data_IF_006174517726
#
_entry.id   IF_006174517726
#
_cell.length_a   1.000
_cell.length_b   1.000
_cell.length_c   1.000
_cell.angle_alpha   90.00
_cell.angle_beta   90.00
_cell.angle_gamma   90.00
#
_symmetry.space_group_name_H-M   'P 1'
#
loop_
_entity.id
_entity.type
_entity.pdbx_description
1 polymer ?
#
# COMPACT_ATOMS: atom_id res chain seq x y z
N UNK A 1 10.86 1.88 14.35
CA UNK A 1 10.89 0.71 15.07
C UNK A 1 9.70 -0.03 14.27
N UNK A 2 10.26 -1.57 13.77
CA UNK A 2 9.00 -2.33 12.97
C UNK A 2 8.39 -3.02 14.23
N UNK A 3 7.29 -3.70 13.36
CA UNK A 3 6.23 -3.99 14.64
C UNK A 3 6.79 -5.41 15.42
N UNK A 4 7.68 -6.35 15.14
CA UNK A 4 8.12 -7.25 15.68
C UNK A 4 8.99 -6.79 16.96
N UNK A 5 9.55 -5.30 16.78
CA UNK A 5 10.38 -4.63 17.73
C UNK A 5 9.79 -4.14 18.97
N UNK A 6 8.03 -4.35 18.93
CA UNK A 6 7.41 -3.51 19.89
C UNK A 6 7.46 -4.53 20.74
N UNK A 7 7.39 -3.25 22.29
CA UNK A 7 7.70 -4.33 23.57
C UNK A 7 7.01 -3.36 24.84
N UNK A 8 6.40 -4.09 25.65
CA UNK A 8 6.05 -3.22 26.99
C UNK A 8 6.70 -1.86 27.31
N UNK A 9 8.08 -2.55 27.67
CA UNK A 9 9.27 -1.49 27.93
C UNK A 9 9.04 -0.57 27.22
N UNK A 10 9.43 -0.89 25.80
CA UNK A 10 9.62 0.24 24.74
C UNK A 10 9.11 1.23 24.61
N UNK A 11 7.72 0.58 24.99
CA UNK A 11 6.18 1.32 24.42
C UNK A 11 6.33 2.39 25.82
N UNK A 12 6.38 2.18 26.98
CA UNK A 12 6.44 2.61 28.48
C UNK A 12 7.70 3.72 28.53
N UNK A 13 8.54 3.55 27.89
CA UNK A 13 9.72 4.51 27.65
C UNK A 13 9.55 5.53 26.85
N UNK A 14 8.69 5.31 25.55
CA UNK A 14 8.84 6.25 24.89
C UNK A 14 7.40 7.31 25.19
N UNK A 15 6.19 6.82 25.82
CA UNK A 15 5.21 7.55 26.01
C UNK A 15 5.66 7.85 27.72
N UNK A 16 6.59 7.57 28.50
CA UNK A 16 7.31 8.24 30.09
C UNK A 16 6.13 7.76 31.16
N UNK A 17 5.66 6.46 30.53
CA UNK A 17 5.19 5.64 31.77
C UNK A 17 5.65 4.55 32.39
N UNK A 18 5.30 4.12 32.85
CA UNK A 18 5.60 2.57 34.25
C UNK A 18 4.96 1.52 32.80
N UNK A 19 6.11 0.64 32.97
CA UNK A 19 6.06 -0.73 32.20
C UNK A 19 4.75 -1.07 32.62
N UNK A 20 4.28 -1.28 33.89
CA UNK A 20 3.33 -1.85 35.09
C UNK A 20 2.28 -1.65 34.42
N UNK A 21 1.93 -0.02 34.29
CA UNK A 21 0.68 0.70 33.35
C UNK A 21 0.44 0.55 32.15
N UNK A 22 1.27 0.05 31.61
CA UNK A 22 1.17 -0.33 30.03
C UNK A 22 0.63 -1.92 29.87
N UNK A 23 1.59 -2.66 30.81
CA UNK A 23 0.80 -3.94 30.66
C UNK A 23 -0.55 -4.31 31.39
N UNK A 24 -1.20 -3.21 32.19
CA UNK A 24 -2.00 -3.51 32.92
C UNK A 24 -3.65 -2.78 31.47
N UNK A 25 -3.01 -2.27 30.70
CA UNK A 25 -4.13 -1.54 30.02
C UNK A 25 -4.14 -2.90 28.94
N UNK A 26 -2.37 -3.13 28.27
CA UNK A 26 -2.49 -4.26 27.14
C UNK A 26 -1.49 -5.15 27.70
N UNK A 27 -2.35 -6.12 28.05
CA UNK A 27 -1.46 -7.19 28.50
C UNK A 27 -1.09 -8.52 27.56
N UNK A 28 -1.65 -8.39 26.37
CA UNK A 28 -1.62 -9.08 25.35
C UNK A 28 -0.69 -8.70 24.09
N UNK A 29 0.51 -8.71 24.05
CA UNK A 29 1.52 -8.09 23.48
C UNK A 29 1.18 -8.57 21.76
N UNK A 30 0.61 -9.49 21.56
CA UNK A 30 0.42 -10.03 20.40
C UNK A 30 -0.73 -8.93 19.47
N UNK A 31 -1.81 -9.29 20.68
CA UNK A 31 -3.02 -7.90 20.34
C UNK A 31 -2.87 -6.78 19.97
N UNK A 32 -1.88 -6.13 20.61
CA UNK A 32 -1.18 -5.08 20.49
C UNK A 32 -1.10 -4.48 19.05
N UNK A 33 0.21 -5.66 18.95
CA UNK A 33 0.84 -5.81 17.54
C UNK A 33 0.00 -5.15 16.62
N UNK A 34 -1.54 -6.61 17.04
CA UNK A 34 -2.00 -6.70 15.34
C UNK A 34 -2.94 -5.20 15.65
N UNK A 35 -3.39 -4.10 16.45
CA UNK A 35 -3.97 -3.20 16.71
C UNK A 35 -3.03 -2.75 15.75
N UNK A 36 -1.73 -1.95 16.20
CA UNK A 36 -0.35 -1.32 15.67
C UNK A 36 -0.93 -1.61 14.04
N UNK A 37 -0.65 -2.58 14.20
CA UNK A 37 -0.68 -2.72 12.75
C UNK A 37 -1.92 -2.43 11.40
N UNK A 38 -2.81 -2.43 12.32
CA UNK A 38 -4.18 -2.39 11.76
C UNK A 38 -4.00 -0.98 11.51
N UNK A 39 -4.29 0.28 12.59
CA UNK A 39 -4.33 1.19 12.89
C UNK A 39 -3.51 2.12 11.54
N UNK A 40 -2.25 1.64 11.70
CA UNK A 40 -1.21 2.27 10.28
C UNK A 40 -1.59 1.89 9.36
N UNK A 41 -1.86 0.51 9.02
CA UNK A 41 -2.16 0.23 7.12
C UNK A 41 -3.71 0.82 7.23
N UNK A 42 -4.59 0.95 8.08
CA UNK A 42 -5.82 2.07 7.75
C UNK A 42 -5.56 3.53 7.40
N UNK A 43 -4.96 3.90 8.10
CA UNK A 43 -4.56 5.21 7.84
C UNK A 43 -3.81 5.16 6.35
N UNK A 44 -2.76 4.96 6.14
CA UNK A 44 -2.31 4.30 4.47
C UNK A 44 -3.73 4.21 3.55
N UNK A 45 -4.28 3.64 3.73
CA UNK A 45 -5.60 3.14 3.02
C UNK A 45 -6.46 4.59 2.94
N UNK A 46 -6.76 5.07 3.84
CA UNK A 46 -7.72 6.28 3.79
C UNK A 46 -7.20 7.71 3.39
N UNK A 47 -5.74 7.92 3.85
CA UNK A 47 -5.09 9.27 2.90
C UNK A 47 -4.76 8.40 1.31
N UNK A 48 -4.68 7.08 0.91
CA UNK A 48 -4.57 7.18 -0.34
C UNK A 48 -5.98 7.08 -1.05
N UNK A 49 -7.08 6.39 -0.57
CA UNK A 49 -8.64 6.88 -1.06
C UNK A 49 -8.68 8.00 -1.07
N UNK A 50 -8.42 9.11 0.16
CA UNK A 50 -8.64 10.54 -0.33
C UNK A 50 -8.05 11.23 -1.35
N UNK A 51 -6.88 10.81 -2.10
CA UNK A 51 -6.23 11.11 -2.68
C UNK A 51 -6.86 10.42 -4.14
N UNK A 52 -8.00 9.92 -4.07
CA UNK A 52 -8.31 9.12 -5.61
C UNK A 52 -10.01 9.75 -5.28
N UNK A 53 -10.38 10.41 -4.11
CA UNK A 53 -12.02 10.85 -4.27
C UNK A 53 -11.99 12.07 -5.35
N UNK A 54 -13.00 12.47 -6.28
CA UNK A 54 -13.09 13.28 -7.29
C UNK A 54 -12.58 13.35 -8.09
N UNK A 55 -11.32 12.11 -8.54
CA UNK A 55 -10.90 11.90 -9.76
C UNK A 55 -12.20 11.01 -10.65
N UNK A 56 -12.55 11.73 -11.96
CA UNK A 56 -13.56 11.00 -12.65
C UNK A 56 -12.82 10.37 -13.81
N UNK A 57 -11.59 10.67 -13.80
CA UNK A 57 -10.80 10.17 -15.26
C UNK A 57 -10.65 8.82 -14.78
N UNK A 58 -10.75 7.55 -15.29
CA UNK A 58 -9.71 6.58 -14.75
C UNK A 58 -8.38 6.22 -14.97
N UNK A 59 -7.75 6.47 -16.53
CA UNK A 59 -6.50 6.80 -16.48
C UNK A 59 -5.45 7.29 -15.36
N UNK A 60 -6.12 8.89 -14.76
CA UNK A 60 -5.63 9.58 -13.70
C UNK A 60 -5.64 9.31 -12.85
N UNK A 61 -6.93 8.48 -12.00
CA UNK A 61 -6.80 7.35 -10.88
C UNK A 61 -5.79 6.81 -10.84
N UNK A 62 -5.29 5.85 -11.87
CA UNK A 62 -4.44 5.14 -11.82
C UNK A 62 -3.30 5.71 -11.82
N UNK A 63 -2.98 6.55 -12.48
CA UNK A 63 -1.59 7.64 -12.46
C UNK A 63 -1.11 8.20 -11.27
N UNK A 64 -2.66 8.62 -10.09
CA UNK A 64 -2.25 9.26 -9.28
C UNK A 64 -2.03 7.91 -8.21
N UNK A 65 -2.70 6.90 -8.42
CA UNK A 65 -2.13 5.51 -6.83
C UNK A 65 -1.02 5.22 -7.66
N UNK A 66 -0.35 4.95 -8.56
CA UNK A 66 1.21 4.44 -9.15
C UNK A 66 1.90 5.83 -8.61
N UNK A 67 1.91 7.03 -8.64
CA UNK A 67 2.57 7.91 -8.37
C UNK A 67 2.47 8.12 -6.67
N UNK A 68 1.41 7.44 -5.43
CA UNK A 68 1.36 7.43 -4.27
C UNK A 68 1.93 6.18 -3.72
N UNK A 69 2.18 5.41 -4.51
CA UNK A 69 2.52 3.74 -4.57
C UNK A 69 4.05 4.52 -4.73
N UNK A 70 4.64 4.98 -5.78
CA UNK A 70 6.24 4.76 -5.89
C UNK A 70 6.46 6.10 -4.81
N UNK A 71 5.77 6.67 -4.04
CA UNK A 71 6.09 7.92 -3.10
C UNK A 71 7.26 7.31 -1.82
N UNK A 72 8.53 8.52 -1.46
CA UNK A 72 9.32 7.93 -0.37
C UNK A 72 8.81 8.22 0.07
N UNK A 73 7.54 8.69 1.26
CA UNK A 73 6.94 8.66 2.04
C UNK A 73 6.60 6.52 2.69
N UNK A 74 6.39 6.48 1.21
CA UNK A 74 5.82 5.09 1.44
C UNK A 74 6.56 4.03 1.59
N UNK A 75 7.87 4.22 1.89
CA UNK A 75 8.94 3.13 2.61
C UNK A 75 8.50 2.58 4.00
N UNK A 76 8.17 3.29 4.58
CA UNK A 76 7.55 3.06 5.90
C UNK A 76 6.55 2.14 6.24
N UNK A 77 5.23 2.52 5.15
CA UNK A 77 4.31 1.63 5.33
C UNK A 77 4.84 0.09 4.54
N UNK A 78 5.46 -0.04 3.45
CA UNK A 78 6.25 -1.18 3.18
C UNK A 78 6.81 -1.91 4.03
N UNK A 79 7.18 -1.33 5.06
CA UNK A 79 7.82 -1.83 6.13
C UNK A 79 6.91 -2.94 7.02
N UNK A 80 5.83 -1.81 7.25
CA UNK A 80 4.52 -2.36 7.95
C UNK A 80 3.83 -3.48 7.78
N UNK A 81 3.77 -3.38 6.17
CA UNK A 81 2.93 -4.61 5.48
C UNK A 81 4.10 -5.92 5.34
N UNK A 82 5.44 -5.45 5.53
CA UNK A 82 6.68 -6.73 5.45
C UNK A 82 6.39 -7.40 6.89
N UNK A 83 6.27 -6.92 7.83
CA UNK A 83 5.88 -6.96 9.55
C UNK A 83 4.84 -7.67 9.29
N UNK A 84 3.72 -7.02 8.92
CA UNK A 84 2.13 -7.72 8.93
C UNK A 84 2.92 -9.28 8.43
N UNK A 85 2.55 -9.51 7.13
CA UNK A 85 2.82 -10.88 6.81
C UNK A 85 3.87 -11.63 7.56
N UNK A 86 4.83 -11.26 7.69
CA UNK A 86 5.75 -12.17 8.95
C UNK A 86 5.23 -12.68 10.19
N UNK A 87 4.36 -11.79 10.93
CA UNK A 87 3.73 -11.69 12.31
C UNK A 87 2.56 -12.47 12.07
N UNK A 88 1.81 -12.56 11.06
CA UNK A 88 0.34 -13.08 10.60
C UNK A 88 0.94 -14.48 10.53
N UNK A 89 1.95 -14.86 9.93
CA UNK A 89 2.03 -16.56 9.67
C UNK A 89 2.08 -17.42 10.97
N UNK A 90 2.68 -16.23 12.52
CA UNK A 90 2.50 -17.23 13.75
C UNK A 90 0.96 -16.76 14.40
N UNK A 91 0.82 -15.47 13.92
CA UNK A 91 -0.41 -14.90 14.92
C UNK A 91 -1.80 -14.68 14.11
N UNK A 92 -2.71 -15.55 14.44
CA UNK A 92 -3.85 -15.43 14.16
C UNK A 92 -5.16 -13.96 13.78
N UNK A 93 -4.40 -13.38 14.99
CA UNK A 93 -5.11 -11.59 14.61
C UNK A 93 -4.41 -10.78 13.80
N UNK A 94 -3.13 -10.78 13.76
CA UNK A 94 -2.03 -10.10 12.74
C UNK A 94 -2.78 -10.57 11.30
N UNK A 95 -2.71 -11.80 11.18
CA UNK A 95 -2.91 -12.56 10.01
C UNK A 95 -4.77 -12.43 9.68
N UNK A 96 -5.51 -11.91 10.27
CA UNK A 96 -7.18 -11.46 10.05
C UNK A 96 -6.59 -10.23 9.66
N UNK A 97 -6.35 -9.04 10.26
CA UNK A 97 -5.52 -7.51 9.95
C UNK A 97 -5.51 -7.66 8.45
N UNK A 98 -4.14 -8.58 8.37
CA UNK A 98 -3.32 -7.79 6.90
C UNK A 98 -4.46 -8.62 5.89
N UNK A 99 -5.20 -9.14 6.32
CA UNK A 99 -6.10 -10.19 5.07
C UNK A 99 -7.36 -9.01 4.96
N UNK A 100 -7.79 -8.83 5.46
CA UNK A 100 -9.00 -7.51 5.96
C UNK A 100 -8.57 -6.09 4.91
N UNK A 101 -7.09 -5.75 5.42
CA UNK A 101 -6.83 -4.69 4.62
C UNK A 101 -6.17 -5.14 2.80
N UNK A 102 -5.55 -5.73 2.50
CA UNK A 102 -5.16 -6.99 1.14
C UNK A 102 -6.74 -6.69 0.52
N UNK A 103 -7.70 -6.73 1.44
CA UNK A 103 -9.11 -7.45 0.34
C UNK A 103 -9.77 -5.79 0.59
N UNK A 104 -9.58 -4.98 0.84
CA UNK A 104 -9.94 -3.76 0.58
C UNK A 104 -9.11 -2.86 -0.64
N UNK A 105 -7.82 -3.15 -0.18
CA UNK A 105 -7.05 -2.98 -1.44
C UNK A 105 -7.47 -3.29 -2.81
N UNK A 106 -7.86 -4.68 -2.47
CA UNK A 106 -8.52 -5.00 -3.72
C UNK A 106 -9.58 -3.98 -4.49
N UNK A 107 -10.42 -4.27 -3.45
CA UNK A 107 -11.85 -3.74 -3.93
C UNK A 107 -11.61 -2.37 -3.81
N UNK A 108 -10.48 -1.67 -4.09
CA UNK A 108 -10.29 -0.33 -4.26
C UNK A 108 -9.86 0.33 -6.06
N UNK A 109 -8.57 -0.67 -6.40
CA UNK A 109 -8.36 -1.15 -7.19
C UNK A 109 -8.89 -1.43 -8.30
N UNK A 110 -9.86 -2.73 -8.12
CA UNK A 110 -10.92 -3.15 -8.73
C UNK A 110 -11.88 -2.03 -9.11
N UNK A 111 -12.20 -1.33 -8.22
CA UNK A 111 -13.16 -0.67 -8.09
C UNK A 111 -12.78 0.79 -9.64
N UNK A 112 -11.50 0.57 -9.19
CA UNK A 112 -11.10 1.99 -10.22
C UNK A 112 -10.88 1.53 -11.71
N UNK A 113 -10.36 0.20 -11.81
CA UNK A 113 -9.99 -0.49 -13.34
C UNK A 113 -11.61 -0.66 -13.69
N UNK A 114 -12.41 -0.93 -13.13
CA UNK A 114 -14.11 -1.39 -13.25
C UNK A 114 -14.76 -0.20 -14.19
N UNK A 115 -14.29 0.94 -13.56
CA UNK A 115 -14.66 2.43 -13.81
C UNK A 115 -14.30 2.95 -15.11
N UNK A 116 -12.78 2.66 -15.44
CA UNK A 116 -12.28 2.64 -16.69
C UNK A 116 -12.63 1.88 -17.84
N UNK A 117 -12.83 0.13 -17.49
CA UNK A 117 -13.93 -0.43 -18.25
C UNK A 117 -15.07 0.01 -18.75
N UNK A 118 -16.00 0.42 -17.74
CA UNK A 118 -17.13 0.75 -17.97
C UNK A 118 -17.35 2.03 -19.12
N UNK A 119 -16.31 2.94 -18.52
CA UNK A 119 -16.28 4.26 -19.27
C UNK A 119 -15.67 4.44 -20.93
N UNK A 120 -14.87 3.09 -21.15
CA UNK A 120 -14.12 2.85 -22.04
C UNK A 120 -12.77 3.17 -22.35
N UNK A 121 -11.97 3.25 -21.16
CA UNK A 121 -11.19 4.09 -21.26
C UNK A 121 -10.13 3.23 -20.93
N UNK A 122 -10.48 1.76 -20.28
CA UNK A 122 -9.75 0.69 -20.45
C UNK A 122 -10.18 -0.36 -21.31
N UNK A 123 -9.43 -1.34 -21.76
CA UNK A 123 -9.83 -2.50 -22.50
C UNK A 123 -10.76 -3.40 -21.78
N UNK A 124 -11.46 -4.21 -22.39
CA UNK A 124 -12.27 -5.12 -21.36
C UNK A 124 -11.80 -6.39 -20.71
N UNK A 125 -11.57 -6.11 -19.51
CA UNK A 125 -10.65 -7.00 -18.44
C UNK A 125 -10.91 -7.49 -17.43
N UNK A 126 -10.87 -8.18 -17.14
CA UNK A 126 -11.35 -8.64 -15.33
C UNK A 126 -10.42 -7.74 -14.31
N UNK A 127 -11.38 -6.96 -13.67
CA UNK A 127 -11.15 -5.25 -13.02
C UNK A 127 -10.31 -6.97 -11.62
N UNK A 128 -10.89 -7.27 -10.61
CA UNK A 128 -10.05 -8.10 -9.78
C UNK A 128 -9.20 -8.60 -9.83
N UNK A 129 -8.81 -9.19 -11.28
CA UNK A 129 -7.26 -10.57 -11.77
C UNK A 129 -6.09 -9.03 -12.10
N UNK A 130 -6.86 -8.19 -12.59
CA UNK A 130 -5.91 -6.78 -12.81
C UNK A 130 -5.60 -6.43 -11.92
N UNK A 131 -6.38 -6.28 -10.45
CA UNK A 131 -6.18 -5.46 -9.29
C UNK A 131 -5.03 -6.39 -8.36
N UNK A 132 -5.18 -7.31 -8.42
CA UNK A 132 -4.84 -8.77 -7.65
C UNK A 132 -3.01 -8.65 -8.32
N UNK A 133 -2.69 -9.06 -9.44
CA UNK A 133 -1.77 -8.80 -10.52
C UNK A 133 -1.06 -7.79 -9.82
N UNK A 134 -1.79 -6.29 -9.99
CA UNK A 134 -1.28 -5.07 -9.71
C UNK A 134 -0.65 -4.93 -8.28
N UNK A 135 -1.47 -5.52 -7.84
CA UNK A 135 -0.72 -4.88 -5.55
C UNK A 135 0.34 -6.17 -5.60
N UNK A 136 0.28 -7.35 -6.19
CA UNK A 136 1.32 -8.47 -6.18
C UNK A 136 2.39 -7.56 -6.49
N UNK A 137 2.80 -7.38 -7.85
CA UNK A 137 3.45 -6.70 -8.41
C UNK A 137 4.23 -4.99 -7.49
N UNK A 138 3.49 -4.83 -6.91
CA UNK A 138 3.76 -3.56 -6.21
C UNK A 138 3.93 -4.60 -5.07
N UNK A 139 3.87 -4.93 -4.04
CA UNK A 139 4.33 -6.13 -2.99
C UNK A 139 5.76 -6.30 -3.18
N UNK A 140 5.89 -6.90 -4.03
CA UNK A 140 7.36 -7.74 -4.58
C UNK A 140 8.37 -6.45 -4.83
N UNK A 141 7.95 -5.22 -5.27
CA UNK A 141 9.02 -3.92 -5.87
C UNK A 141 9.28 -3.66 -4.53
N UNK A 142 8.10 -3.24 -3.53
CA UNK A 142 8.43 -2.82 -2.01
C UNK A 142 9.53 -3.67 -1.04
N UNK A 143 9.29 -4.81 -1.19
CA UNK A 143 10.28 -5.78 -0.55
C UNK A 143 11.48 -5.78 -1.14
N UNK A 144 11.68 -5.57 -2.23
CA UNK A 144 12.65 -5.28 -2.82
C UNK A 144 13.76 -3.98 -2.07
N UNK A 145 13.02 -2.62 -2.35
CA UNK A 145 13.36 -1.86 -1.94
C UNK A 145 14.02 -1.87 -0.41
N UNK A 146 13.31 -2.88 0.56
CA UNK A 146 13.51 -2.45 1.56
C UNK A 146 14.75 -3.50 2.35
N UNK A 147 15.31 -3.90 1.53
CA UNK A 147 16.82 -4.59 1.12
C UNK A 147 17.46 -4.08 0.29
N UNK A 148 17.22 -3.05 -0.13
CA UNK A 148 18.20 -2.39 -0.94
C UNK A 148 18.38 -2.91 -2.05
N UNK A 149 17.56 -3.61 -2.94
CA UNK A 149 17.73 -4.23 -4.69
C UNK A 149 16.67 -3.31 -5.42
N UNK A 150 17.27 -2.73 -5.94
CA UNK A 150 16.92 -1.99 -7.61
C UNK A 150 16.68 -0.23 -7.29
N UNK A 151 16.26 0.55 -8.08
CA UNK A 151 16.87 2.12 -7.99
C UNK A 151 14.94 2.48 -7.98
N UNK A 152 14.35 3.53 -7.16
CA UNK A 152 13.55 4.00 -6.90
C UNK A 152 12.87 5.10 -8.07
N UNK A 153 13.57 5.13 -8.74
CA UNK A 153 13.64 6.10 -10.18
C UNK A 153 12.92 4.83 -10.94
N UNK A 154 13.27 3.71 -11.02
CA UNK A 154 12.63 2.43 -11.78
C UNK A 154 11.38 2.11 -11.21
N UNK A 155 11.08 2.28 -10.30
CA UNK A 155 9.48 1.88 -9.96
C UNK A 155 8.15 1.69 -10.53
N UNK A 156 8.15 3.28 -10.89
CA UNK A 156 7.05 4.06 -11.87
C UNK A 156 6.91 2.94 -13.22
N UNK A 157 7.89 3.00 -13.85
CA UNK A 157 8.24 1.95 -14.91
C UNK A 157 7.75 0.75 -14.82
N UNK A 158 8.54 0.27 -14.02
CA UNK A 158 8.01 -0.84 -13.94
C UNK A 158 6.74 -1.89 -13.35
N UNK A 159 5.98 -0.27 -12.57
CA UNK A 159 4.29 -0.46 -12.85
C UNK A 159 3.70 -0.56 -13.67
N UNK A 160 3.86 0.63 -14.34
CA UNK A 160 3.35 1.29 -15.37
C UNK A 160 3.27 0.71 -16.37
N UNK A 161 4.28 0.28 -16.88
CA UNK A 161 4.90 -0.36 -18.46
C UNK A 161 3.40 -2.02 -18.35
N UNK A 162 3.87 -2.63 -17.50
CA UNK A 162 2.62 -3.95 -17.20
C UNK A 162 1.10 -3.69 -17.36
N UNK A 163 0.81 -2.42 -16.38
CA UNK A 163 -0.29 -2.09 -16.10
C UNK A 163 -1.07 -0.94 -17.62
N UNK A 164 -0.30 -0.67 -18.07
CA UNK A 164 -0.37 -0.31 -19.72
C UNK A 164 -0.74 -1.01 -20.88
N UNK A 165 0.12 -1.88 -20.66
CA UNK A 165 -0.28 -3.78 -21.34
C UNK A 165 -1.40 -3.99 -21.37
N UNK A 166 -1.82 -4.19 -20.04
CA UNK A 166 -2.79 -5.17 -19.07
C UNK A 166 -4.11 -4.68 -19.35
N UNK A 167 -4.39 -3.15 -19.09
CA UNK A 167 -5.58 -2.04 -19.44
C UNK A 167 -5.63 -1.58 -21.37
N UNK A 168 -4.69 -2.06 -22.18
CA UNK A 168 -4.95 -1.73 -23.14
C UNK A 168 -4.53 -0.09 -24.03
N UNK A 169 -3.83 -0.14 -22.89
CA UNK A 169 -3.59 1.19 -22.74
C UNK A 169 -2.35 1.83 -23.96
N UNK A 170 -1.87 3.12 -24.49
CA UNK A 170 -0.53 3.66 -25.46
C UNK A 170 0.64 3.34 -23.96
N UNK A 171 1.66 3.11 -24.53
CA UNK A 171 3.01 3.28 -23.59
C UNK A 171 2.98 4.58 -23.16
N UNK A 172 3.49 5.11 -21.65
CA UNK A 172 3.55 6.10 -21.36
C UNK A 172 2.71 7.12 -20.79
N UNK A 173 1.31 6.38 -21.09
CA UNK A 173 0.00 7.04 -20.79
C UNK A 173 -0.01 7.04 -19.28
N UNK A 174 0.68 5.94 -18.24
CA UNK A 174 0.66 5.84 -16.80
C UNK A 174 2.01 6.61 -16.31
N UNK A 175 2.51 6.98 -16.95
CA UNK A 175 4.08 7.83 -16.54
C UNK A 175 3.78 8.97 -15.75
N UNK A 176 4.23 9.18 -14.18
CA UNK A 176 4.00 10.79 -13.90
C UNK A 176 4.35 11.53 -14.78
N UNK A 177 3.43 12.71 -14.89
CA UNK A 177 4.36 13.75 -15.61
C UNK A 177 5.40 14.56 -14.97
N UNK A 178 6.55 13.97 -15.82
CA UNK A 178 7.63 14.87 -15.07
C UNK A 178 7.28 16.63 -15.04
N UNK A 179 7.57 16.84 -14.20
CA UNK A 179 7.51 18.22 -13.70
C UNK A 179 7.90 19.49 -14.65
N UNK A 180 8.93 18.95 -15.71
CA UNK A 180 9.81 19.75 -16.22
C UNK A 180 9.54 19.96 -17.46
N UNK A 181 7.99 20.03 -17.75
CA UNK A 181 7.60 20.92 -19.10
C UNK A 181 6.81 21.82 -19.23
N UNK A 182 7.25 23.05 -17.49
CA UNK A 182 6.43 24.13 -17.33
C UNK A 182 7.53 24.93 -16.96
N UNK A 183 8.64 25.01 -17.74
CA UNK A 183 9.55 26.31 -18.44
C UNK A 183 9.39 26.48 -19.10
N UNK A 184 8.46 27.84 -20.08
CA UNK A 184 8.30 28.09 -21.28
C UNK A 184 8.08 29.70 -20.57
#
# INVERSE_FOLDING_TARGET
VGLQQLTHRGIASELGVTHALVVHYEPDMAALRAHVCHALLQEEFLQTSRCLEGIADAVDGVRTLIGLMSSPRRAAHAAIWLDGWSLGRHHPGTAEVVRAMMRRWEDLVSGLVSRGVSSGEFADVDARACAWEAIALLDGLNAHMLVGYGHRSEYVERIAVPWEARLGLAPGTLSPIREHDNKL
#
